data_IF_945449388898
#
_entry.id   IF_945449388898
#
_cell.length_a   1.000
_cell.length_b   1.000
_cell.length_c   1.000
_cell.angle_alpha   90.00
_cell.angle_beta   90.00
_cell.angle_gamma   90.00
#
_symmetry.space_group_name_H-M   'P 1'
#
loop_
_entity.id
_entity.type
_entity.pdbx_description
1 polymer ?
#
# COMPACT_ATOMS: atom_id res chain seq x y z
N UNK A 1 -9.17 -1.91 3.21
CA UNK A 1 -8.49 -2.50 2.20
C UNK A 1 -8.14 -3.44 2.50
N UNK A 2 -6.93 -4.27 3.44
CA UNK A 2 -6.33 -5.16 2.90
C UNK A 2 -7.04 -6.66 3.28
N UNK A 3 -8.46 -6.09 4.19
CA UNK A 3 -9.77 -7.58 3.80
C UNK A 3 -10.15 -7.92 2.99
N UNK A 4 -9.98 -6.88 2.00
CA UNK A 4 -11.25 -7.17 0.24
C UNK A 4 -10.12 -7.65 -0.97
N UNK A 5 -8.61 -7.64 -0.24
CA UNK A 5 -7.32 -8.31 -0.67
C UNK A 5 -7.86 -10.01 -0.53
N UNK A 6 -7.93 -10.43 0.66
CA UNK A 6 -8.27 -11.84 1.03
C UNK A 6 -9.73 -12.22 -0.14
N UNK A 7 -10.64 -11.42 -0.26
CA UNK A 7 -11.51 -11.72 -0.91
C UNK A 7 -11.28 -11.83 -2.43
N UNK A 8 -10.23 -10.80 -3.00
CA UNK A 8 -9.49 -11.26 -4.65
C UNK A 8 -9.00 -12.40 -3.78
N UNK A 9 -8.37 -13.22 -3.78
CA UNK A 9 -7.13 -13.92 -3.46
C UNK A 9 -7.66 -15.08 -3.55
N UNK A 10 -9.33 -15.36 -2.81
CA UNK A 10 -10.40 -16.47 -2.77
C UNK A 10 -11.09 -16.52 -3.75
N UNK A 11 -11.85 -15.81 -4.40
CA UNK A 11 -12.71 -15.68 -5.64
C UNK A 11 -11.58 -15.89 -6.75
N UNK A 12 -10.07 -15.58 -6.83
CA UNK A 12 -9.58 -15.39 -8.40
C UNK A 12 -9.59 -14.93 -9.14
N UNK A 13 -10.26 -13.48 -9.25
CA UNK A 13 -10.69 -12.52 -9.77
C UNK A 13 -9.78 -12.14 -11.06
N UNK A 14 -8.54 -12.52 -11.01
CA UNK A 14 -7.28 -11.89 -11.88
C UNK A 14 -6.47 -10.82 -11.35
N UNK A 15 -7.10 -10.55 -10.17
CA UNK A 15 -5.70 -9.50 -9.75
C UNK A 15 -4.76 -10.09 -9.59
N UNK A 16 -3.99 -11.17 -9.84
CA UNK A 16 -2.57 -11.78 -9.58
C UNK A 16 -1.87 -10.87 -10.58
N UNK A 17 -0.63 -11.31 -10.24
CA UNK A 17 0.75 -10.62 -10.37
C UNK A 17 0.87 -11.66 -12.31
N UNK A 18 2.41 -10.98 -12.55
CA UNK A 18 2.82 -11.65 -13.75
C UNK A 18 2.94 -13.05 -13.31
N UNK A 19 3.52 -14.07 -14.33
CA UNK A 19 4.04 -15.66 -14.51
C UNK A 19 4.84 -15.40 -13.27
N UNK A 20 5.00 -16.13 -12.63
CA UNK A 20 5.85 -16.33 -11.55
C UNK A 20 7.82 -16.88 -11.75
N UNK A 21 8.45 -16.77 -11.05
CA UNK A 21 9.80 -17.48 -11.45
C UNK A 21 9.93 -18.56 -10.22
N UNK A 22 9.34 -19.57 -10.76
CA UNK A 22 9.84 -20.90 -9.30
C UNK A 22 10.52 -21.02 -9.48
N UNK A 23 11.76 -21.09 -10.16
CA UNK A 23 13.01 -21.49 -9.82
C UNK A 23 13.89 -20.38 -8.77
N UNK A 24 13.47 -19.23 -8.79
CA UNK A 24 13.76 -18.07 -8.09
C UNK A 24 13.23 -17.99 -6.52
N UNK A 25 12.50 -19.16 -6.39
CA UNK A 25 11.69 -19.13 -5.09
C UNK A 25 12.81 -19.00 -4.21
N UNK A 26 12.90 -18.48 -2.53
CA UNK A 26 13.65 -19.11 -1.78
C UNK A 26 13.34 -20.23 -0.92
N UNK A 27 14.35 -20.90 -0.47
CA UNK A 27 14.03 -22.40 0.20
C UNK A 27 13.21 -22.12 1.20
N UNK A 28 13.04 -21.08 1.87
CA UNK A 28 12.38 -20.99 3.34
C UNK A 28 11.37 -20.46 2.96
N UNK A 29 10.86 -19.70 1.82
CA UNK A 29 9.46 -19.37 1.52
C UNK A 29 8.82 -20.65 1.27
N UNK A 30 7.52 -21.10 1.56
CA UNK A 30 6.06 -21.83 1.30
C UNK A 30 5.75 -21.66 -0.50
N UNK A 31 5.57 -22.52 -0.90
CA UNK A 31 5.00 -22.37 -2.74
C UNK A 31 3.98 -21.58 -2.79
N UNK A 32 3.02 -21.67 -1.69
CA UNK A 32 1.39 -20.82 -1.64
C UNK A 32 1.74 -19.34 -1.51
N UNK A 33 3.14 -18.86 -1.11
CA UNK A 33 2.80 -17.48 -0.77
C UNK A 33 3.94 -16.98 -2.03
N UNK A 34 4.55 -17.91 -2.79
CA UNK A 34 5.59 -17.73 -3.99
C UNK A 34 4.62 -17.45 -5.35
N UNK A 35 3.77 -18.76 -5.57
CA UNK A 35 3.14 -18.85 -6.83
C UNK A 35 1.72 -19.52 -6.42
N UNK A 36 1.10 -19.07 -7.53
CA UNK A 36 -0.42 -19.43 -7.18
C UNK A 36 -1.20 -19.66 -9.08
N UNK A 37 -1.55 -21.06 -9.04
CA UNK A 37 -2.33 -21.38 -9.92
C UNK A 37 -3.84 -21.44 -9.71
N UNK A 38 -4.55 -20.89 -8.84
CA UNK A 38 -5.83 -20.27 -8.83
C UNK A 38 -6.95 -21.49 -9.80
N UNK A 39 -6.54 -22.66 -9.44
CA UNK A 39 -7.25 -23.71 -10.09
C UNK A 39 -8.68 -23.36 -10.85
N UNK A 40 -9.20 -23.12 -9.76
CA UNK A 40 -10.83 -22.49 -9.31
C UNK A 40 -11.37 -20.98 -9.93
N UNK A 41 -10.56 -20.49 -10.36
CA UNK A 41 -10.52 -19.04 -10.70
C UNK A 41 -11.82 -18.47 -11.57
N UNK A 42 -12.32 -17.17 -10.85
CA UNK A 42 -13.67 -16.31 -11.79
C UNK A 42 -13.43 -16.50 -12.91
N UNK A 43 -12.00 -16.35 -13.76
CA UNK A 43 -11.93 -15.92 -14.91
C UNK A 43 -11.72 -17.54 -15.90
N UNK A 44 -11.83 -18.67 -15.22
CA UNK A 44 -11.88 -19.45 -15.85
C UNK A 44 -10.58 -20.04 -16.55
N UNK A 45 -9.58 -19.09 -16.44
CA UNK A 45 -7.85 -19.63 -17.07
C UNK A 45 -6.79 -20.34 -16.82
N UNK A 46 -6.83 -21.41 -17.27
CA UNK A 46 -5.71 -22.09 -16.78
C UNK A 46 -4.22 -21.61 -16.71
N UNK A 47 -3.89 -21.49 -15.43
CA UNK A 47 -2.90 -21.01 -14.76
C UNK A 47 -1.78 -22.19 -14.55
N UNK A 48 -2.12 -23.78 -14.69
CA UNK A 48 -1.29 -24.86 -14.21
C UNK A 48 0.42 -25.03 -14.84
N UNK A 49 -0.02 -23.85 -16.18
CA UNK A 49 1.42 -24.21 -17.16
C UNK A 49 2.41 -22.93 -16.74
N UNK A 50 1.87 -21.96 -15.77
CA UNK A 50 2.24 -20.44 -15.21
C UNK A 50 1.58 -20.43 -14.73
N UNK A 51 2.47 -20.49 -13.28
CA UNK A 51 1.82 -19.74 -12.25
C UNK A 51 2.02 -18.62 -11.88
N UNK A 52 1.35 -18.01 -11.06
CA UNK A 52 1.82 -16.50 -11.40
C UNK A 52 1.62 -15.73 -9.52
N UNK A 53 2.32 -14.74 -9.25
CA UNK A 53 2.44 -14.21 -8.23
C UNK A 53 0.95 -14.31 -7.08
N UNK A 54 0.63 -14.38 -6.08
CA UNK A 54 -0.50 -14.19 -5.47
C UNK A 54 -0.25 -13.08 -4.64
N UNK A 55 -0.24 -11.50 -5.71
CA UNK A 55 -0.43 -10.26 -5.45
C UNK A 55 -1.48 -9.75 -4.18
N UNK A 56 -2.66 -10.35 -3.83
CA UNK A 56 -3.25 -9.81 -3.04
C UNK A 56 -2.82 -10.20 -1.91
N UNK A 57 -2.35 -11.00 -1.81
CA UNK A 57 -1.77 -11.97 -0.96
C UNK A 57 -0.56 -10.71 -0.35
N UNK A 58 0.27 -10.14 -0.87
CA UNK A 58 1.15 -9.21 -1.26
C UNK A 58 0.44 -7.86 -0.90
N UNK A 59 -0.52 -7.78 -1.10
CA UNK A 59 -1.01 -6.29 -0.99
C UNK A 59 -1.71 -6.63 0.74
N UNK A 60 -1.96 -7.68 1.21
CA UNK A 60 -3.16 -7.80 2.01
C UNK A 60 -1.54 -7.61 3.56
N UNK A 61 -0.55 -8.26 2.99
CA UNK A 61 0.58 -8.32 3.79
C UNK A 61 0.81 -7.02 4.19
N UNK A 62 1.32 -6.50 3.10
CA UNK A 62 1.50 -4.43 3.31
C UNK A 62 0.65 -3.82 4.03
N UNK A 63 -0.54 -3.80 3.78
CA UNK A 63 -2.03 -3.58 4.28
C UNK A 63 -1.99 -3.50 6.05
N UNK A 64 -1.84 -4.74 6.33
CA UNK A 64 -1.33 -5.29 8.01
C UNK A 64 -0.40 -4.14 8.37
N UNK A 65 0.90 -4.29 7.59
CA UNK A 65 2.18 -3.68 8.25
C UNK A 65 1.64 -2.06 7.93
N UNK A 66 0.99 -1.51 6.94
CA UNK A 66 1.20 0.06 7.69
C UNK A 66 -0.01 -0.17 8.13
N UNK A 67 -1.25 -0.63 8.65
CA UNK A 67 -2.42 -0.76 9.91
C UNK A 67 -1.02 -0.52 10.90
N UNK A 68 -0.21 -1.41 11.07
CA UNK A 68 0.45 -1.66 12.46
C UNK A 68 1.48 -0.22 12.51
N UNK A 69 2.26 0.33 11.35
CA UNK A 69 3.05 1.33 11.18
C UNK A 69 2.39 2.66 11.99
N UNK A 70 1.04 2.54 10.98
CA UNK A 70 0.32 4.24 11.89
C UNK A 70 -0.13 4.02 12.83
N UNK A 71 -0.99 2.78 13.04
CA UNK A 71 -1.69 2.49 14.93
C UNK A 71 0.02 2.47 15.46
N UNK A 72 1.10 1.92 15.25
CA UNK A 72 2.50 2.81 16.34
C UNK A 72 2.32 3.94 16.65
N UNK A 73 2.17 4.96 15.57
CA UNK A 73 2.01 6.14 15.46
C UNK A 73 1.06 7.13 15.36
N UNK A 74 -0.08 6.18 16.00
CA UNK A 74 -1.06 7.13 15.92
C UNK A 74 -1.04 8.41 17.37
N UNK A 75 -0.22 8.25 18.58
CA UNK A 75 0.06 9.19 19.84
C UNK A 75 1.15 9.56 19.12
N UNK A 76 1.16 10.70 18.16
CA UNK A 76 1.99 11.93 17.90
C UNK A 76 1.53 12.97 18.76
N UNK A 77 2.46 14.03 18.26
CA UNK A 77 2.29 15.31 18.65
C UNK A 77 2.18 16.22 17.78
N UNK A 78 2.19 15.97 16.35
CA UNK A 78 2.09 16.59 14.77
C UNK A 78 0.40 17.01 15.02
N UNK A 79 0.19 18.18 13.94
CA UNK A 79 -1.14 18.61 13.98
C UNK A 79 -2.05 17.75 13.09
N UNK A 80 -3.26 18.31 13.30
CA UNK A 80 -4.16 17.15 12.50
C UNK A 80 -4.06 16.70 11.13
N UNK A 81 -3.61 15.76 10.08
CA UNK A 81 -3.59 15.12 9.21
C UNK A 81 -2.06 14.82 8.66
N UNK A 82 -1.19 14.79 10.01
CA UNK A 82 -0.20 14.33 10.09
C UNK A 82 -0.07 12.79 9.29
N UNK A 83 -0.58 12.18 10.30
CA UNK A 83 -1.02 10.45 9.74
C UNK A 83 -1.71 10.51 8.42
N UNK A 84 -2.33 11.09 8.03
CA UNK A 84 -3.04 11.17 6.68
C UNK A 84 -1.95 11.71 5.82
N UNK A 85 -1.13 12.57 5.54
CA UNK A 85 0.07 12.62 5.34
C UNK A 85 1.14 11.83 4.98
N UNK A 86 1.41 10.74 6.32
CA UNK A 86 2.24 9.34 6.15
C UNK A 86 1.20 8.15 5.55
N UNK A 87 0.13 8.31 6.15
CA UNK A 87 -0.48 7.22 5.04
C UNK A 87 -1.04 7.25 3.43
N UNK A 88 -0.69 8.41 2.73
CA UNK A 88 -0.06 8.94 1.61
C UNK A 88 1.05 8.11 0.88
N UNK A 89 2.10 8.43 1.68
CA UNK A 89 3.43 8.44 1.59
C UNK A 89 3.38 6.55 1.47
N UNK A 90 2.78 6.19 2.45
CA UNK A 90 3.38 4.83 2.45
C UNK A 90 2.68 4.12 1.31
N UNK A 91 1.04 4.20 1.24
CA UNK A 91 -0.01 3.43 0.38
C UNK A 91 1.11 3.95 -1.33
N UNK A 92 1.34 5.00 -1.52
CA UNK A 92 1.80 5.51 -2.99
C UNK A 92 3.27 4.40 -3.26
N UNK A 93 3.98 4.59 -1.97
CA UNK A 93 5.07 3.10 -1.75
C UNK A 93 4.60 1.81 -2.06
N UNK A 94 3.21 1.21 -1.35
CA UNK A 94 2.86 0.25 -1.93
C UNK A 94 2.67 -0.21 -3.22
N UNK A 95 1.92 0.69 -3.70
CA UNK A 95 1.06 0.93 -5.27
C UNK A 95 2.57 0.84 -5.95
N UNK A 96 3.54 1.50 -5.91
CA UNK A 96 4.50 1.40 -6.98
C UNK A 96 5.34 0.22 -6.39
N UNK A 97 5.62 0.07 -5.71
CA UNK A 97 5.76 -1.79 -5.11
C UNK A 97 5.16 -3.05 -6.16
N UNK A 98 3.91 -2.90 -5.90
CA UNK A 98 3.09 -3.84 -5.91
C UNK A 98 2.93 -3.66 -7.89
N UNK A 99 3.16 -2.78 -8.16
CA UNK A 99 2.62 -2.36 -9.84
C UNK A 99 3.86 -3.00 -10.62
N UNK A 100 5.07 -3.07 -9.96
CA UNK A 100 6.25 -3.67 -10.57
C UNK A 100 6.26 -5.25 -10.88
N UNK A 101 5.21 -5.99 -9.82
CA UNK A 101 4.67 -6.89 -9.89
C UNK A 101 3.37 -7.44 -10.63
N UNK A 102 2.94 -6.70 -11.00
CA UNK A 102 1.47 -6.91 -11.90
C UNK A 102 1.48 -6.80 -13.46
N UNK A 103 0.84 -7.50 -13.84
CA UNK A 103 0.77 -7.41 -15.30
C UNK A 103 0.87 -6.42 -16.09
N UNK A 104 2.17 -5.21 -16.86
CA UNK A 104 1.84 -4.38 -17.41
C UNK A 104 0.49 -3.75 -17.69
N UNK A 105 -0.29 -2.50 -16.61
CA UNK A 105 -1.40 -1.46 -17.51
C UNK A 105 -0.56 -0.33 -17.48
N UNK A 106 0.52 -0.58 -18.59
CA UNK A 106 0.87 0.44 -19.60
C UNK A 106 -0.47 1.49 -19.78
N UNK A 107 -0.89 2.52 -19.49
CA UNK A 107 -1.31 3.67 -20.34
C UNK A 107 -0.36 3.95 -21.19
N UNK A 108 -0.45 4.41 -22.77
CA UNK A 108 -0.08 6.03 -23.33
C UNK A 108 -0.89 7.04 -22.59
N UNK A 109 0.26 7.87 -21.77
CA UNK A 109 -0.03 9.08 -21.59
C UNK A 109 0.80 10.26 -21.96
N UNK A 110 0.37 10.78 -22.72
CA UNK A 110 1.40 12.20 -23.51
C UNK A 110 2.66 11.66 -24.56
N UNK A 111 2.47 10.70 -24.92
CA UNK A 111 3.35 10.01 -25.83
C UNK A 111 4.64 9.00 -25.21
N UNK A 112 4.44 8.86 -23.89
CA UNK A 112 5.15 7.74 -22.96
C UNK A 112 4.45 7.12 -22.40
N UNK A 113 4.75 5.42 -22.19
CA UNK A 113 4.05 4.69 -21.77
C UNK A 113 4.29 4.68 -20.33
N UNK A 114 3.40 5.42 -19.29
CA UNK A 114 3.46 5.39 -17.88
C UNK A 114 1.98 4.42 -17.60
N UNK A 115 2.24 3.75 -16.77
CA UNK A 115 1.30 2.94 -15.80
C UNK A 115 0.80 3.80 -14.92
N UNK A 116 -1.12 3.25 -15.33
CA UNK A 116 -1.88 4.50 -13.75
C UNK A 116 -1.35 4.73 -12.75
N UNK A 117 -1.06 3.06 -12.50
CA UNK A 117 -0.45 2.94 -10.36
C UNK A 117 0.56 3.62 -10.63
N UNK A 118 2.01 3.89 -11.58
CA UNK A 118 2.90 4.41 -10.83
C UNK A 118 2.28 6.45 -10.63
N UNK A 119 1.51 7.22 -11.77
CA UNK A 119 0.97 8.14 -12.02
C UNK A 119 0.30 8.48 -10.33
N UNK A 120 -0.51 7.72 -10.05
CA UNK A 120 -1.42 7.77 -8.85
C UNK A 120 -0.03 7.34 -7.84
N UNK A 121 0.73 6.47 -7.99
CA UNK A 121 1.93 6.16 -6.70
C UNK A 121 2.51 8.24 -6.55
N UNK A 122 3.16 8.38 -7.82
CA UNK A 122 4.17 9.58 -7.51
C UNK A 122 2.56 10.63 -7.08
N UNK A 123 1.29 10.91 -7.22
CA UNK A 123 0.36 11.86 -6.95
C UNK A 123 0.55 11.72 -5.49
N UNK A 124 0.42 10.18 -4.86
CA UNK A 124 0.41 10.00 -3.62
C UNK A 124 1.63 10.44 -2.46
N UNK A 125 2.33 10.36 -3.07
CA UNK A 125 3.49 10.47 -2.54
C UNK A 125 4.13 11.88 -2.61
N UNK A 126 3.49 12.85 -3.52
CA UNK A 126 4.00 14.62 -3.93
C UNK A 126 2.68 15.35 -3.08
N UNK A 127 1.50 14.49 -2.68
CA UNK A 127 0.57 15.14 -1.80
C UNK A 127 0.98 14.56 -0.46
N UNK A 128 0.83 13.53 -0.14
CA UNK A 128 1.64 13.16 1.03
C UNK A 128 2.79 13.99 1.48
N UNK A 129 3.74 14.25 0.71
CA UNK A 129 4.95 14.84 1.40
C UNK A 129 4.79 16.42 1.74
N UNK A 130 3.80 17.19 0.64
CA UNK A 130 3.44 18.37 1.05
C UNK A 130 2.75 18.80 2.68
N UNK A 131 1.71 17.57 2.63
CA UNK A 131 0.98 17.42 3.91
C UNK A 131 1.76 17.24 5.03
N UNK A 132 2.71 16.15 5.18
CA UNK A 132 3.37 15.73 6.04
C UNK A 132 4.17 17.04 6.65
N UNK A 133 4.69 17.41 5.72
CA UNK A 133 5.77 18.66 5.59
C UNK A 133 4.49 19.99 6.38
N UNK A 134 3.56 20.70 5.96
CA UNK A 134 3.02 21.44 6.32
C UNK A 134 2.25 21.12 7.95
N UNK A 135 2.16 19.88 7.98
CA UNK A 135 1.78 19.30 9.32
C UNK A 135 1.95 19.13 10.42
N UNK A 136 3.97 18.97 10.42
CA UNK A 136 4.74 18.65 11.04
C UNK A 136 5.03 19.33 12.39
N UNK A 137 4.99 20.80 12.07
CA UNK A 137 4.71 21.43 13.55
C UNK A 137 3.65 20.34 14.89
N UNK A 138 4.69 20.92 15.78
CA UNK A 138 3.83 20.18 17.34
C UNK A 138 2.17 20.91 17.44
N UNK A 139 1.45 19.75 17.56
CA UNK A 139 0.15 20.77 17.89
C UNK A 139 0.31 21.54 19.02
N UNK A 140 -0.13 22.81 19.17
CA UNK A 140 0.26 23.81 20.42
C UNK A 140 -1.13 23.11 21.49
N UNK A 141 -0.56 22.73 22.22
CA UNK A 141 -1.38 22.01 23.14
C UNK A 141 -1.89 23.32 23.77
N UNK A 142 -3.14 23.20 23.46
CA UNK A 142 -4.08 24.66 24.50
C UNK A 142 -3.68 24.32 25.59
N UNK A 143 -3.16 24.37 26.56
CA UNK A 143 -2.68 24.75 28.31
C UNK A 143 -3.31 25.91 27.89
N UNK A 144 -4.31 26.68 28.88
CA UNK A 144 -4.83 27.74 29.35
C UNK A 144 -3.19 28.19 29.65
N UNK A 145 -3.29 29.74 29.60
CA UNK A 145 -1.76 30.22 29.73
C UNK A 145 -2.25 30.02 32.17
N UNK A 146 -1.63 30.13 32.47
CA UNK A 146 -1.51 30.43 34.13
C UNK A 146 -2.07 31.43 34.36
N UNK A 147 -3.35 31.32 34.60
CA UNK A 147 -4.06 32.24 35.34
C UNK A 147 -2.97 33.28 36.08
N UNK A 148 -2.88 34.42 35.83
CA UNK A 148 -1.49 35.53 36.58
C UNK A 148 -2.39 35.34 37.59
N UNK A 149 -1.75 35.24 38.93
CA UNK A 149 -2.42 35.05 40.40
C UNK A 149 -2.42 37.24 40.41
N UNK A 150 -4.08 36.94 40.30
CA UNK A 150 -4.50 38.47 40.60
C UNK A 150 -3.98 38.21 41.96
N UNK A 151 -2.78 39.41 42.47
CA UNK A 151 -2.61 40.05 43.60
C UNK A 151 -3.76 40.22 44.63
N UNK A 152 -3.52 39.65 45.98
CA UNK A 152 -3.75 40.21 47.20
C UNK A 152 -3.26 40.27 48.01
#
# INVERSE_FOLDING_TARGET
YGVGRIGCHLAGDGDWGIASNVAAKPDWMPMWLWAEDYANNHLGVDLSAAPVYPTPLYEFAMAVLLFVVLFKLRDHAHQAGWLFGLYMILAGIERFIIEQIRVNNTMEFLGMTITQAELISVLFLVIGGVVLYRTWKPRDSGAPAPESATTA
#
